data_IF_819640920500
#
_entry.id   IF_819640920500
#
_cell.length_a   1.000
_cell.length_b   1.000
_cell.length_c   1.000
_cell.angle_alpha   90.00
_cell.angle_beta   90.00
_cell.angle_gamma   90.00
#
_symmetry.space_group_name_H-M   'P 1'
#
loop_
_entity.id
_entity.type
_entity.pdbx_description
1 polymer ?
#
# COMPACT_ATOMS: atom_id res chain seq x y z
N UNK A 1 -2.89 -7.73 -22.51
CA UNK A 1 -2.30 -8.40 -21.65
C UNK A 1 -0.88 -7.96 -21.43
N UNK A 2 -1.02 -7.38 -19.82
CA UNK A 2 0.63 -7.44 -19.63
C UNK A 2 1.33 -8.89 -19.00
N UNK A 3 2.20 -9.30 -19.76
CA UNK A 3 2.99 -10.32 -19.32
C UNK A 3 3.72 -9.85 -18.16
N UNK A 4 3.03 -10.38 -17.33
CA UNK A 4 3.89 -10.92 -15.43
C UNK A 4 4.94 -11.68 -15.62
N UNK A 5 5.30 -12.46 -16.40
CA UNK A 5 6.15 -13.49 -16.04
C UNK A 5 7.36 -13.27 -14.76
N UNK A 6 7.78 -11.61 -14.73
CA UNK A 6 8.58 -11.18 -14.09
C UNK A 6 8.66 -9.94 -13.54
N UNK A 7 6.96 -9.78 -13.12
CA UNK A 7 6.54 -8.82 -12.26
C UNK A 7 6.17 -8.94 -10.92
N UNK A 8 7.14 -8.71 -9.79
CA UNK A 8 6.77 -8.88 -8.24
C UNK A 8 5.84 -8.13 -8.10
N UNK A 9 4.96 -9.28 -6.88
CA UNK A 9 3.74 -8.59 -6.23
C UNK A 9 4.71 -7.56 -4.84
N UNK A 10 4.45 -6.77 -4.90
CA UNK A 10 4.80 -5.26 -3.73
C UNK A 10 3.85 -6.26 -2.62
N UNK A 11 3.12 -6.71 -2.44
CA UNK A 11 1.91 -6.54 -1.19
C UNK A 11 0.97 -7.36 -1.62
N UNK A 12 0.36 -8.68 -0.96
CA UNK A 12 -1.00 -8.82 -0.98
C UNK A 12 -1.96 -8.76 0.53
N UNK A 13 -2.91 -8.70 0.30
CA UNK A 13 -3.80 -8.61 1.56
C UNK A 13 -3.83 -9.76 2.35
N UNK A 14 -3.82 -10.86 1.34
CA UNK A 14 -4.17 -12.47 1.86
C UNK A 14 -2.94 -12.70 3.11
N UNK A 15 -1.85 -12.09 2.86
CA UNK A 15 -0.94 -12.49 3.78
C UNK A 15 -1.08 -11.93 5.28
N UNK A 16 -1.64 -10.71 5.22
CA UNK A 16 -2.38 -10.06 6.48
C UNK A 16 -3.59 -10.61 7.08
N UNK A 17 -4.15 -10.79 6.40
CA UNK A 17 -5.41 -11.60 6.70
C UNK A 17 -5.08 -13.43 7.11
N UNK A 18 -4.15 -13.39 6.70
CA UNK A 18 -4.01 -15.05 7.47
C UNK A 18 -2.92 -14.81 8.82
N UNK A 19 -2.19 -13.22 8.12
CA UNK A 19 -1.25 -13.25 9.97
C UNK A 19 -2.62 -12.97 11.47
N UNK A 20 -4.04 -12.38 11.10
CA UNK A 20 -4.94 -11.95 12.20
C UNK A 20 -6.09 -12.48 11.30
N UNK A 21 -6.68 -13.69 11.31
CA UNK A 21 -7.98 -13.59 10.72
C UNK A 21 -9.37 -13.60 11.74
N UNK A 22 -9.11 -13.10 12.52
CA UNK A 22 -10.06 -12.07 13.57
C UNK A 22 -11.04 -11.16 12.49
N UNK A 23 -12.20 -10.64 13.28
CA UNK A 23 -13.19 -9.87 12.97
C UNK A 23 -12.20 -8.70 12.38
N UNK A 24 -11.48 -8.17 13.65
CA UNK A 24 -10.80 -6.68 14.11
C UNK A 24 -9.46 -7.13 13.30
N UNK A 25 -8.93 -7.77 13.30
CA UNK A 25 -7.56 -7.53 11.87
C UNK A 25 -7.87 -7.89 10.70
N UNK A 26 -8.76 -8.67 10.81
CA UNK A 26 -9.81 -7.90 9.09
C UNK A 26 -10.18 -6.58 8.77
N UNK A 27 -10.23 -5.97 9.65
CA UNK A 27 -11.15 -4.68 9.54
C UNK A 27 -9.44 -3.42 9.90
N UNK A 28 -9.24 -4.11 10.70
CA UNK A 28 -7.89 -3.31 10.51
C UNK A 28 -6.51 -3.35 9.35
N UNK A 29 -6.78 -4.38 9.08
CA UNK A 29 -5.95 -4.88 7.32
C UNK A 29 -6.68 -4.30 6.38
N UNK A 30 -8.06 -3.90 6.23
CA UNK A 30 -8.76 -3.88 5.12
C UNK A 30 -8.53 -1.88 5.11
N UNK A 31 -8.41 -1.57 6.43
CA UNK A 31 -8.39 0.41 6.54
C UNK A 31 -7.33 0.57 6.23
N UNK A 32 -5.44 -0.47 6.97
CA UNK A 32 -4.63 0.60 6.50
C UNK A 32 -4.16 -0.10 4.44
N UNK A 33 -5.05 -1.24 4.00
CA UNK A 33 -4.64 -1.08 2.41
C UNK A 33 -5.24 -0.09 2.01
N UNK A 34 -6.73 0.35 2.51
CA UNK A 34 -7.38 1.37 1.98
C UNK A 34 -6.66 2.60 2.21
N UNK A 35 -5.70 3.22 3.12
CA UNK A 35 -4.93 3.94 3.78
C UNK A 35 -4.26 4.39 2.79
N UNK A 36 -3.25 3.18 2.35
CA UNK A 36 -2.42 2.95 1.50
C UNK A 36 -2.44 3.32 0.25
N UNK A 37 -3.30 2.54 -0.47
CA UNK A 37 -3.97 2.82 -1.37
C UNK A 37 -3.97 4.03 -2.09
N UNK A 38 -4.68 4.83 -1.37
CA UNK A 38 -5.18 6.18 -1.32
C UNK A 38 -4.14 7.20 -1.43
N UNK A 39 -3.01 7.29 -0.19
CA UNK A 39 -1.88 7.76 -0.88
C UNK A 39 -1.32 7.97 -1.90
N UNK A 40 -1.00 6.73 -2.21
CA UNK A 40 -0.58 6.36 -3.35
C UNK A 40 -1.00 6.97 -4.73
N UNK A 41 -2.37 6.83 -4.87
CA UNK A 41 -3.10 7.38 -5.98
C UNK A 41 -3.58 8.82 -5.71
N UNK A 42 -3.94 8.72 -4.75
CA UNK A 42 -3.69 10.70 -4.59
C UNK A 42 -2.62 11.61 -4.49
N UNK A 43 -1.81 10.97 -4.38
CA UNK A 43 -0.08 11.23 -4.91
C UNK A 43 0.26 11.49 -6.28
N UNK A 44 -0.22 10.49 -6.88
CA UNK A 44 0.12 9.91 -8.46
C UNK A 44 1.00 8.96 -8.62
N UNK A 45 1.12 8.01 -7.25
CA UNK A 45 2.20 7.15 -7.32
C UNK A 45 1.94 5.75 -8.01
N UNK A 46 0.68 5.59 -8.63
CA UNK A 46 -0.03 4.58 -9.56
C UNK A 46 0.16 5.00 -10.73
N UNK A 47 0.13 3.85 -11.63
CA UNK A 47 0.46 3.89 -12.99
C UNK A 47 -1.47 3.46 -13.71
N UNK A 48 -2.05 3.41 -12.61
CA UNK A 48 -3.73 3.12 -12.99
C UNK A 48 -4.32 3.28 -11.21
N UNK A 49 -5.86 3.15 -11.62
CA UNK A 49 -6.90 3.23 -10.50
C UNK A 49 -6.26 1.53 -10.05
N UNK A 50 -6.34 1.02 -8.57
CA UNK A 50 -5.71 0.27 -8.10
C UNK A 50 -7.19 0.09 -7.10
N UNK A 51 -8.35 1.11 -6.70
CA UNK A 51 -9.19 1.12 -6.00
C UNK A 51 -10.10 2.18 -6.24
N UNK A 52 -11.63 1.96 -5.97
CA UNK A 52 -12.81 3.12 -5.95
C UNK A 52 -12.44 3.74 -5.34
N UNK A 53 -13.33 5.22 -5.01
CA UNK A 53 -13.42 5.85 -3.44
C UNK A 53 -14.42 4.91 -3.20
N UNK A 54 -14.64 4.54 -1.73
CA UNK A 54 -14.98 3.89 -1.23
C UNK A 54 -14.73 2.08 -0.85
N UNK A 55 -14.46 1.80 -2.22
CA UNK A 55 -14.01 0.35 -2.45
C UNK A 55 -13.25 -0.30 -1.23
N UNK A 56 -13.47 -1.25 -0.93
CA UNK A 56 -12.82 -2.32 0.22
C UNK A 56 -11.66 -3.32 -0.46
N UNK A 57 -10.56 -3.40 -0.53
CA UNK A 57 -9.91 -4.81 -1.25
C UNK A 57 -10.91 -6.46 -0.56
N UNK A 58 -10.81 -6.81 -1.46
CA UNK A 58 -11.06 -8.18 -1.62
C UNK A 58 -9.81 -9.08 -0.96
N UNK A 59 -10.02 -10.77 -0.68
CA UNK A 59 -8.68 -11.51 -0.39
C UNK A 59 -8.17 -11.66 -1.65
N UNK A 60 -8.22 -11.54 -2.66
CA UNK A 60 -7.40 -11.01 -3.77
C UNK A 60 -6.51 -10.18 -4.33
N UNK A 61 -6.73 -9.03 -3.88
CA UNK A 61 -6.32 -7.84 -4.02
C UNK A 61 -5.24 -7.88 -3.75
N UNK A 62 -4.04 -7.49 -4.63
CA UNK A 62 -2.56 -7.46 -4.84
C UNK A 62 -1.69 -5.80 -5.32
N UNK A 63 -1.02 -5.51 -5.18
CA UNK A 63 -0.32 -4.48 -5.42
C UNK A 63 0.51 -5.11 -5.97
N UNK A 64 1.12 -4.60 -7.52
CA UNK A 64 2.53 -5.37 -7.89
C UNK A 64 3.44 -3.71 -8.34
N UNK A 65 4.25 -4.32 -8.43
CA UNK A 65 5.44 -3.19 -9.16
C UNK A 65 5.18 -2.66 -10.10
N UNK A 66 4.54 -3.20 -11.29
CA UNK A 66 3.63 -2.19 -12.64
C UNK A 66 2.50 -1.80 -12.59
N UNK A 67 1.90 -1.90 -11.17
CA UNK A 67 0.79 -0.59 -10.93
C UNK A 67 1.19 0.48 -10.46
N UNK A 68 2.34 0.56 -9.97
CA UNK A 68 3.04 1.72 -9.82
C UNK A 68 3.75 2.40 -10.14
N UNK A 69 3.96 4.10 -10.60
CA UNK A 69 5.15 4.48 -11.03
C UNK A 69 6.47 4.80 -10.43
N UNK A 70 7.93 5.13 -11.01
CA UNK A 70 9.10 5.11 -10.68
C UNK A 70 8.83 5.76 -9.64
N UNK A 71 8.39 6.72 -9.33
CA UNK A 71 8.65 7.21 -8.12
C UNK A 71 7.29 6.67 -7.21
N UNK A 72 6.50 5.74 -7.06
CA UNK A 72 5.42 4.92 -6.54
C UNK A 72 6.58 3.95 -6.00
N UNK A 73 7.02 3.16 -6.91
CA UNK A 73 8.41 2.24 -6.33
C UNK A 73 9.17 2.23 -5.41
N UNK A 74 9.57 3.85 -6.13
CA UNK A 74 10.77 4.39 -5.00
C UNK A 74 10.17 4.53 -3.50
N UNK A 75 8.90 5.12 -3.44
CA UNK A 75 7.94 5.44 -2.65
C UNK A 75 8.20 3.83 -1.05
N UNK A 76 7.59 3.10 -1.94
CA UNK A 76 7.32 1.76 -1.17
C UNK A 76 8.79 1.23 -0.67
N UNK A 77 9.26 0.75 -1.33
CA UNK A 77 11.14 0.14 -0.95
C UNK A 77 11.91 1.01 -0.01
N UNK A 78 11.22 2.59 0.41
CA UNK A 78 11.79 3.63 0.69
C UNK A 78 11.57 3.42 2.14
N UNK A 79 10.11 3.33 2.97
CA UNK A 79 9.21 3.42 3.62
C UNK A 79 8.06 2.63 3.83
N UNK A 80 7.83 1.52 3.05
CA UNK A 80 6.43 0.97 3.06
C UNK A 80 6.63 0.14 4.26
N UNK A 81 7.43 -0.65 4.77
CA UNK A 81 7.65 -1.91 5.78
C UNK A 81 8.24 -1.10 6.84
N UNK A 82 8.72 0.23 7.03
CA UNK A 82 8.88 1.56 8.17
C UNK A 82 7.34 1.88 8.82
N UNK A 83 6.42 2.09 7.57
CA UNK A 83 4.92 2.30 7.95
C UNK A 83 4.19 1.20 8.56
N UNK A 84 4.41 0.15 7.78
CA UNK A 84 3.64 -1.11 8.31
C UNK A 84 3.82 -1.10 9.83
N UNK A 85 5.77 -1.19 10.57
CA UNK A 85 6.28 -1.30 11.41
C UNK A 85 5.80 -0.16 12.58
N UNK A 86 5.28 1.12 11.86
CA UNK A 86 4.35 1.96 13.05
C UNK A 86 3.09 1.59 13.48
N UNK A 87 2.38 1.27 12.11
CA UNK A 87 0.72 0.45 12.13
C UNK A 87 1.04 -1.20 13.81
N UNK A 88 1.76 -1.78 13.46
CA UNK A 88 2.08 -2.63 14.36
C UNK A 88 2.49 -2.36 15.69
N UNK A 89 2.57 -0.80 16.30
CA UNK A 89 3.12 -0.49 17.20
C UNK A 89 1.88 0.77 17.82
N UNK A 90 0.51 0.54 17.18
CA UNK A 90 -0.04 1.31 17.47
C UNK A 90 -0.73 2.56 16.92
N UNK A 91 0.02 2.67 16.09
CA UNK A 91 0.06 4.19 14.83
C UNK A 91 -1.45 4.12 13.85
N UNK A 92 -2.32 4.77 14.09
CA UNK A 92 -3.33 4.83 12.85
C UNK A 92 -3.06 4.59 11.96
N UNK A 93 -3.87 3.68 10.96
CA UNK A 93 -3.82 3.53 9.38
C UNK A 93 -3.91 4.77 8.91
N UNK A 94 -3.91 5.80 8.72
CA UNK A 94 -4.36 7.40 8.38
C UNK A 94 -3.26 8.26 8.45
N UNK A 95 -2.47 7.97 9.65
CA UNK A 95 -1.29 8.62 10.24
C UNK A 95 0.06 8.31 8.62
N UNK A 96 -0.20 8.62 7.40
CA UNK A 96 0.19 8.44 6.64
C UNK A 96 2.41 9.16 6.31
N UNK A 97 2.38 10.03 7.76
CA UNK A 97 3.22 10.88 7.76
C UNK A 97 4.68 10.20 7.43
N UNK A 98 4.94 8.92 7.80
CA UNK A 98 6.14 8.16 7.41
C UNK A 98 6.22 8.03 5.77
N UNK A 99 5.22 8.06 4.64
CA UNK A 99 5.33 7.58 3.61
C UNK A 99 5.12 9.17 2.85
N UNK A 100 4.67 10.41 3.72
CA UNK A 100 4.84 11.87 3.16
C UNK A 100 6.00 12.12 3.33
N UNK A 101 6.69 12.05 4.26
CA UNK A 101 8.12 12.02 4.51
C UNK A 101 9.01 11.63 3.47
N UNK A 102 8.87 10.74 2.89
CA UNK A 102 9.21 9.32 2.08
C UNK A 102 9.18 10.39 0.72
N UNK A 103 8.04 10.56 0.35
CA UNK A 103 7.43 10.98 -0.92
C UNK A 103 8.41 12.41 -1.13
N UNK A 104 8.53 13.59 0.22
CA UNK A 104 8.62 14.71 0.10
C UNK A 104 10.49 14.43 -0.17
N UNK A 105 10.92 13.81 0.44
CA UNK A 105 12.67 13.26 0.18
C UNK A 105 12.70 13.27 -1.56
N UNK A 106 11.95 12.50 -1.81
CA UNK A 106 11.75 11.87 -3.62
C UNK A 106 11.82 13.34 -4.34
N UNK A 107 10.84 13.75 -4.20
CA UNK A 107 10.68 14.73 -5.27
C UNK A 107 11.18 16.30 -4.93
N UNK A 108 12.09 16.08 -3.75
CA UNK A 108 13.09 17.74 -3.94
C UNK A 108 14.47 17.49 -4.65
N UNK A 109 14.60 16.09 -5.19
CA UNK A 109 15.87 16.14 -5.99
C UNK A 109 15.00 16.19 -7.56
#
# INVERSE_FOLDING_TARGET
MIDRSNDEPVTNIKTFLLADPSPQGRMETERWFVAFVNFLQDNGLTARKLLKKGQTPDESFEIWESDLTEEGVAVVDKAFDRWLGALDRGKAPDDVSILEKALAKIRKF
#
